data_IF_734315140397
#
_entry.id   IF_734315140397
#
_cell.length_a   1.000
_cell.length_b   1.000
_cell.length_c   1.000
_cell.angle_alpha   90.00
_cell.angle_beta   90.00
_cell.angle_gamma   90.00
#
_symmetry.space_group_name_H-M   'P 1'
#
loop_
_entity.id
_entity.type
_entity.pdbx_description
1 polymer ?
#
# COMPACT_ATOMS: atom_id res chain seq x y z
N UNK A 1 -9.42 -28.68 -0.78
CA UNK A 1 -9.91 -28.66 -2.47
C UNK A 1 -8.88 -27.66 -3.33
N UNK A 2 -8.13 -27.78 -3.33
CA UNK A 2 -7.13 -26.72 -4.18
C UNK A 2 -7.52 -26.32 -5.47
N UNK A 3 -8.75 -25.61 -5.99
CA UNK A 3 -8.68 -25.29 -7.20
C UNK A 3 -7.45 -24.70 -7.56
N UNK A 4 -6.95 -25.15 -8.74
CA UNK A 4 -5.71 -24.94 -9.31
C UNK A 4 -6.29 -23.86 -10.26
N UNK A 5 -5.45 -22.90 -9.67
CA UNK A 5 -5.32 -21.65 -11.10
C UNK A 5 -4.57 -22.11 -12.34
N UNK A 6 -4.60 -23.33 -12.09
CA UNK A 6 -3.91 -23.86 -13.67
C UNK A 6 -4.78 -23.72 -14.88
N UNK A 7 -5.98 -24.10 -14.58
CA UNK A 7 -6.79 -24.21 -16.00
C UNK A 7 -6.85 -22.71 -16.67
N UNK A 8 -6.20 -21.15 -16.56
CA UNK A 8 -6.40 -20.56 -16.92
C UNK A 8 -4.86 -20.13 -17.48
N UNK A 9 -3.95 -20.52 -16.93
CA UNK A 9 -3.04 -20.53 -17.90
C UNK A 9 -2.85 -21.23 -19.16
N UNK A 10 -3.72 -21.30 -20.14
CA UNK A 10 -3.15 -22.07 -21.18
C UNK A 10 -3.58 -21.02 -22.47
N UNK A 11 -4.16 -19.41 -22.34
CA UNK A 11 -4.13 -18.64 -22.84
C UNK A 11 -3.21 -17.92 -23.13
N UNK A 12 -2.16 -17.89 -22.81
CA UNK A 12 -1.36 -16.75 -22.49
C UNK A 12 -0.01 -16.56 -23.95
N UNK A 13 -0.70 -16.64 -24.72
CA UNK A 13 -0.42 -16.89 -26.08
C UNK A 13 -0.46 -15.73 -27.47
N UNK A 14 -1.81 -14.97 -26.77
CA UNK A 14 -2.28 -13.77 -28.46
C UNK A 14 -2.60 -12.74 -27.13
N UNK A 15 -1.70 -11.87 -27.58
CA UNK A 15 -1.67 -10.02 -27.02
C UNK A 15 -0.93 -9.66 -25.69
N UNK A 16 0.46 -9.67 -25.78
CA UNK A 16 1.35 -8.74 -25.00
C UNK A 16 0.19 -7.44 -24.93
N UNK A 17 -0.36 -7.29 -24.20
CA UNK A 17 -1.18 -6.37 -23.44
C UNK A 17 -0.34 -5.92 -22.38
N UNK A 18 0.33 -4.73 -22.56
CA UNK A 18 0.66 -3.82 -21.51
C UNK A 18 -0.04 -3.71 -20.08
N UNK A 19 -0.19 -4.27 -19.08
CA UNK A 19 -1.30 -3.96 -18.19
C UNK A 19 -0.17 -3.92 -16.74
N UNK A 20 -0.42 -2.65 -16.12
CA UNK A 20 -0.06 -2.02 -15.11
C UNK A 20 -0.67 -2.10 -13.49
N UNK A 21 -0.02 -2.53 -12.54
CA UNK A 21 -0.38 -2.28 -11.06
C UNK A 21 0.27 -1.24 -10.31
N UNK A 22 -0.23 0.03 -10.31
CA UNK A 22 0.92 0.68 -9.49
C UNK A 22 0.86 0.42 -8.61
N UNK A 23 1.80 0.21 -7.87
CA UNK A 23 1.64 -0.37 -6.03
C UNK A 23 2.28 0.78 -5.36
N UNK A 24 1.71 0.68 -3.63
CA UNK A 24 2.75 1.34 -2.78
C UNK A 24 2.53 0.42 -1.68
N UNK A 25 3.92 -0.52 -0.92
CA UNK A 25 3.62 -0.56 0.53
C UNK A 25 4.40 -0.82 1.34
N UNK A 26 3.75 -0.10 2.76
CA UNK A 26 5.18 0.09 3.98
C UNK A 26 5.47 -1.33 4.19
N UNK A 27 4.65 -1.99 5.18
CA UNK A 27 4.91 -3.71 5.96
C UNK A 27 4.61 -4.45 5.10
N UNK A 28 4.15 -4.67 3.81
CA UNK A 28 3.96 -6.00 2.70
C UNK A 28 2.88 -6.34 2.75
N UNK A 29 1.88 -5.50 3.10
CA UNK A 29 0.31 -6.16 2.98
C UNK A 29 -0.24 -5.77 1.70
N UNK A 30 -0.18 -4.49 1.09
CA UNK A 30 -0.72 -4.13 -0.34
C UNK A 30 0.68 -4.46 -1.47
N UNK A 31 2.14 -4.76 -0.72
CA UNK A 31 2.84 -5.92 -2.03
C UNK A 31 1.89 -6.46 -2.08
N UNK A 32 1.85 -7.95 -1.17
CA UNK A 32 1.30 -8.98 -0.95
C UNK A 32 0.06 -9.09 -1.88
N UNK A 33 -0.75 -8.25 -1.92
CA UNK A 33 -2.21 -8.05 -2.90
C UNK A 33 -2.13 -7.91 -4.23
N UNK A 34 -0.76 -6.92 -4.48
CA UNK A 34 -0.37 -6.35 -5.61
C UNK A 34 0.49 -7.56 -6.48
N UNK A 35 1.60 -8.25 -5.94
CA UNK A 35 1.95 -9.60 -6.80
C UNK A 35 0.74 -10.50 -6.78
N UNK A 36 -0.37 -10.83 -5.82
CA UNK A 36 -1.41 -11.87 -6.13
C UNK A 36 -2.16 -11.40 -7.45
N UNK A 37 -2.32 -10.29 -7.79
CA UNK A 37 -3.30 -9.31 -8.76
C UNK A 37 -2.30 -10.08 -9.73
N UNK A 38 -0.85 -9.71 -9.96
CA UNK A 38 -0.31 -9.46 -10.84
C UNK A 38 -0.07 -11.24 -11.61
N UNK A 39 0.45 -12.28 -10.12
CA UNK A 39 0.48 -13.69 -10.52
C UNK A 39 -0.87 -13.90 -11.51
N UNK A 40 -2.23 -13.04 -10.80
CA UNK A 40 -3.75 -13.57 -11.81
C UNK A 40 -4.21 -13.14 -13.34
N UNK A 41 -3.52 -11.99 -13.13
CA UNK A 41 -3.79 -10.88 -13.87
C UNK A 41 -2.42 -10.99 -15.41
N UNK A 42 -1.14 -11.17 -14.95
CA UNK A 42 0.24 -10.85 -15.77
C UNK A 42 0.54 -9.56 -15.86
N UNK A 43 -0.38 -8.43 -15.14
CA UNK A 43 -0.08 -6.65 -15.33
C UNK A 43 0.35 -6.35 -14.73
N UNK A 44 1.62 -5.85 -15.17
CA UNK A 44 3.05 -5.03 -14.71
C UNK A 44 3.05 -4.65 -13.19
N UNK A 45 3.84 -5.17 -12.17
CA UNK A 45 4.06 -4.25 -11.18
C UNK A 45 4.89 -2.96 -10.97
N UNK A 46 4.26 -1.79 -11.13
CA UNK A 46 5.52 -0.51 -10.85
C UNK A 46 5.50 0.19 -9.27
N UNK A 47 6.11 -0.02 -8.70
CA UNK A 47 6.40 0.83 -7.64
C UNK A 47 6.47 2.21 -7.70
N UNK A 48 5.29 2.52 -6.85
CA UNK A 48 5.14 3.88 -6.62
C UNK A 48 6.29 5.07 -6.08
N UNK A 49 6.96 4.29 -5.23
CA UNK A 49 8.00 4.70 -4.75
C UNK A 49 9.02 4.89 -5.34
N UNK A 50 9.98 4.18 -5.71
CA UNK A 50 10.87 4.00 -6.68
C UNK A 50 10.64 4.76 -7.90
N UNK A 51 9.84 4.61 -8.70
CA UNK A 51 9.80 5.28 -9.99
C UNK A 51 9.28 7.22 -9.61
N UNK A 52 8.27 7.53 -8.29
CA UNK A 52 8.62 9.13 -7.94
C UNK A 52 10.45 9.45 -7.28
N UNK A 53 11.09 8.05 -6.54
CA UNK A 53 12.74 8.68 -6.66
C UNK A 53 13.90 8.84 -7.66
N UNK A 54 13.16 8.06 -8.94
CA UNK A 54 13.79 7.99 -10.34
C UNK A 54 13.66 9.43 -10.85
N UNK A 55 13.09 10.26 -10.25
CA UNK A 55 12.91 11.74 -11.22
C UNK A 55 11.33 11.20 -12.64
N UNK A 56 11.14 12.57 -12.72
CA UNK A 56 10.05 12.45 -13.37
C UNK A 56 9.77 11.98 -14.74
N UNK A 57 10.89 11.81 -15.24
CA UNK A 57 11.05 10.62 -16.56
C UNK A 57 10.22 9.15 -16.32
N UNK A 58 10.29 8.81 -15.07
CA UNK A 58 9.82 7.44 -14.62
C UNK A 58 8.77 7.68 -14.43
N UNK A 59 7.69 8.77 -14.56
CA UNK A 59 6.17 8.98 -14.33
C UNK A 59 5.68 9.06 -16.00
N UNK A 60 6.22 8.79 -16.75
CA UNK A 60 5.69 8.35 -18.10
C UNK A 60 5.10 7.20 -18.14
N UNK A 61 3.93 6.48 -18.80
CA UNK A 61 3.74 5.15 -19.07
C UNK A 61 2.47 5.24 -20.16
N UNK A 62 2.89 4.76 -21.14
CA UNK A 62 1.95 4.05 -22.39
C UNK A 62 0.67 3.33 -21.85
N UNK A 63 -0.28 3.17 -22.33
CA UNK A 63 -1.00 2.20 -22.66
C UNK A 63 -1.93 1.90 -23.76
N UNK A 64 -1.98 0.28 -24.33
CA UNK A 64 -2.49 0.14 -25.11
C UNK A 64 -4.36 0.17 -25.27
N UNK A 65 -5.11 0.20 -26.27
CA UNK A 65 -5.95 0.28 -26.23
C UNK A 65 -6.64 -0.77 -26.07
N UNK A 66 -7.80 -1.06 -24.58
CA UNK A 66 -8.65 -2.29 -24.02
C UNK A 66 -7.70 -2.60 -22.83
N UNK A 67 -6.40 -1.91 -22.70
CA UNK A 67 -5.53 -2.11 -21.03
C UNK A 67 -6.27 -1.97 -19.59
N UNK A 68 -6.30 -2.36 -18.81
CA UNK A 68 -6.23 -1.99 -17.44
C UNK A 68 -5.29 -1.20 -16.62
N UNK A 69 -6.10 -0.27 -16.04
CA UNK A 69 -4.49 0.73 -14.93
C UNK A 69 -5.13 -0.34 -13.68
N UNK A 70 -4.41 -0.85 -12.55
CA UNK A 70 -4.46 -1.40 -11.22
C UNK A 70 -3.73 0.01 -10.16
N UNK A 71 -4.11 0.01 -9.36
CA UNK A 71 -3.92 0.94 -8.20
C UNK A 71 -4.08 -0.29 -7.07
N UNK A 72 -2.53 -0.53 -6.29
CA UNK A 72 -2.73 -1.34 -4.87
C UNK A 72 -1.49 -0.52 -3.95
N UNK A 73 -2.82 0.04 -2.43
CA UNK A 73 -2.05 1.14 -1.68
C UNK A 73 -2.47 0.83 -0.50
N UNK A 74 -1.63 0.88 0.96
CA UNK A 74 -2.33 1.15 1.97
C UNK A 74 -3.10 2.34 2.60
N UNK A 75 -4.04 2.37 3.37
CA UNK A 75 -4.86 3.58 3.78
C UNK A 75 -4.13 3.84 4.87
N UNK A 76 -3.51 5.44 4.86
CA UNK A 76 -3.16 5.93 5.81
C UNK A 76 -4.10 7.21 6.43
N UNK A 77 -4.81 7.22 7.96
CA UNK A 77 -5.61 7.92 8.78
C UNK A 77 -6.86 8.32 7.60
N UNK A 78 -7.26 7.14 7.10
CA UNK A 78 -8.43 6.84 6.38
C UNK A 78 -8.49 7.89 4.84
N UNK A 79 -7.57 7.82 4.41
CA UNK A 79 -7.06 8.85 3.28
C UNK A 79 -6.15 7.83 2.11
N UNK A 80 -5.65 7.57 1.27
CA UNK A 80 -4.78 7.49 0.37
C UNK A 80 -3.43 8.25 0.80
N UNK A 81 -2.71 7.77 0.64
CA UNK A 81 -1.44 8.36 1.34
C UNK A 81 -0.84 9.36 0.52
N UNK A 82 -0.12 10.69 1.18
CA UNK A 82 0.25 11.41 0.43
C UNK A 82 1.18 10.70 -0.72
N UNK A 83 2.07 10.34 -0.78
CA UNK A 83 3.01 9.55 -1.51
C UNK A 83 2.14 9.00 -3.17
N UNK A 84 1.26 8.35 -2.60
CA UNK A 84 0.16 7.55 -3.60
C UNK A 84 -0.36 9.19 -4.17
N UNK A 85 -1.26 9.85 -3.62
CA UNK A 85 -1.69 11.50 -4.56
C UNK A 85 -0.63 12.06 -5.35
N UNK A 86 0.51 11.86 -4.81
CA UNK A 86 1.78 12.70 -5.00
C UNK A 86 1.84 12.03 -6.77
N UNK A 87 2.33 10.70 -6.87
CA UNK A 87 2.51 9.50 -7.80
C UNK A 87 0.78 10.01 -8.48
N UNK A 88 0.03 9.78 -8.28
CA UNK A 88 -0.98 10.15 -9.34
C UNK A 88 -1.30 12.04 -10.25
N UNK A 89 -0.99 12.53 -9.31
CA UNK A 89 -0.57 13.96 -9.70
C UNK A 89 0.58 14.28 -10.69
N UNK A 90 1.47 13.47 -10.29
CA UNK A 90 2.73 13.86 -11.46
C UNK A 90 3.25 12.84 -12.68
N UNK A 91 2.00 11.41 -12.86
CA UNK A 91 2.22 10.60 -14.04
C UNK A 91 1.32 11.10 -14.94
N UNK A 92 2.16 10.35 -15.80
CA UNK A 92 1.05 10.74 -17.52
C UNK A 92 1.36 9.99 -17.93
N UNK A 93 -0.24 9.60 -18.43
CA UNK A 93 -0.68 8.77 -19.42
C UNK A 93 -0.37 8.87 -20.48
N UNK A 94 0.06 8.05 -21.72
CA UNK A 94 -0.30 7.71 -22.93
C UNK A 94 -1.81 6.43 -23.37
N UNK A 95 -2.61 7.17 -24.03
CA UNK A 95 -3.27 5.57 -24.30
C UNK A 95 -4.57 5.48 -23.51
N UNK A 96 -4.35 6.01 -22.50
CA UNK A 96 -5.31 5.66 -21.09
C UNK A 96 -7.09 6.12 -21.35
N UNK A 97 -7.33 6.43 -22.41
CA UNK A 97 -8.78 6.58 -23.26
C UNK A 97 -9.64 5.05 -23.17
N UNK A 98 -10.57 5.09 -22.27
CA UNK A 98 -11.30 4.18 -22.53
C UNK A 98 -10.53 2.94 -21.00
N UNK A 99 -9.69 2.76 -20.56
CA UNK A 99 -8.91 1.70 -19.94
C UNK A 99 -9.60 1.56 -18.60
N UNK A 100 -9.79 0.24 -18.42
CA UNK A 100 -10.45 -0.05 -16.75
C UNK A 100 -9.63 -0.02 -15.96
N UNK A 101 -10.21 1.15 -14.99
CA UNK A 101 -8.97 1.58 -13.94
C UNK A 101 -9.82 1.15 -13.13
N UNK A 102 -8.78 0.04 -11.82
CA UNK A 102 -9.51 -0.71 -10.59
C UNK A 102 -8.42 -0.41 -9.55
N UNK A 103 -9.00 0.02 -8.13
CA UNK A 103 -7.79 -0.15 -7.36
C UNK A 103 -8.53 -1.56 -5.93
N UNK A 104 -7.34 -1.75 -5.13
CA UNK A 104 -7.18 -2.93 -4.32
C UNK A 104 -6.74 -1.95 -2.95
N UNK A 105 -6.93 -1.58 -2.06
CA UNK A 105 -6.59 -1.28 -1.19
C UNK A 105 -6.62 -2.53 -0.09
N UNK A 106 -5.76 -2.24 0.76
CA UNK A 106 -5.20 -2.72 2.08
C UNK A 106 -5.48 -1.57 3.47
N UNK A 107 -6.30 -1.90 4.44
CA UNK A 107 -6.48 -1.22 5.72
C UNK A 107 -6.75 -1.91 6.96
N UNK A 108 -6.17 -1.81 8.63
CA UNK A 108 -6.53 -2.53 9.45
C UNK A 108 -7.64 -2.69 10.27
N UNK A 109 -9.12 -2.04 9.44
CA UNK A 109 -9.93 -1.92 10.03
C UNK A 109 -10.85 -1.52 8.88
N UNK A 110 -10.86 -0.18 8.52
CA UNK A 110 -11.79 0.06 7.59
C UNK A 110 -11.13 1.43 6.85
N UNK A 111 -11.94 2.03 5.17
CA UNK A 111 -11.24 2.87 4.76
C UNK A 111 -11.59 4.35 5.05
N UNK A 112 -12.89 4.30 5.45
CA UNK A 112 -13.20 5.32 5.67
C UNK A 112 -14.33 6.08 3.98
N UNK A 113 -14.00 7.27 3.51
CA UNK A 113 -14.18 7.94 2.14
C UNK A 113 -12.72 8.01 1.37
N UNK A 114 -11.77 7.31 2.31
CA UNK A 114 -10.66 7.29 0.84
C UNK A 114 -10.73 6.85 -0.34
N UNK A 115 -11.59 5.92 -1.30
CA UNK A 115 -11.63 5.92 -2.27
C UNK A 115 -12.43 6.68 -2.66
N UNK A 116 -12.96 7.46 -1.98
CA UNK A 116 -13.83 9.23 -2.42
C UNK A 116 -13.04 9.83 -2.87
N UNK A 117 -12.19 10.18 -1.92
CA UNK A 117 -10.75 10.75 -2.47
C UNK A 117 -10.21 10.61 -3.31
N UNK A 118 -9.55 9.37 -3.60
CA UNK A 118 -8.49 8.48 -4.60
C UNK A 118 -9.49 8.78 -6.07
N UNK A 119 -10.42 8.81 -6.11
CA UNK A 119 -11.41 9.15 -7.65
C UNK A 119 -11.39 10.66 -7.69
N UNK A 120 -11.33 11.49 -6.86
CA UNK A 120 -11.63 12.55 -7.15
C UNK A 120 -10.03 13.28 -7.53
N UNK A 121 -9.02 12.44 -7.26
CA UNK A 121 -7.28 12.45 -7.61
C UNK A 121 -7.71 11.77 -8.76
N UNK A 122 -7.76 10.64 -9.18
CA UNK A 122 -7.61 10.54 -11.12
C UNK A 122 -8.71 11.19 -11.58
N UNK A 123 -10.08 11.45 -11.24
CA UNK A 123 -10.85 12.45 -11.85
C UNK A 123 -10.29 14.03 -12.71
N UNK A 124 -9.35 14.27 -12.00
CA UNK A 124 -8.31 15.58 -11.85
C UNK A 124 -7.08 15.18 -13.06
N UNK A 125 -6.87 13.88 -13.58
CA UNK A 125 -5.57 13.43 -14.45
C UNK A 125 -6.95 12.88 -15.64
N UNK A 126 -7.90 13.24 -15.76
CA UNK A 126 -8.68 12.50 -17.06
C UNK A 126 -9.38 10.99 -16.66
N UNK A 127 -8.79 10.45 -15.43
CA UNK A 127 -9.39 9.12 -15.61
C UNK A 127 -10.39 8.78 -14.43
N UNK A 128 -11.14 8.05 -15.00
CA UNK A 128 -12.16 7.08 -13.75
C UNK A 128 -11.80 5.90 -13.21
N UNK A 129 -12.40 5.76 -11.96
CA UNK A 129 -12.02 4.91 -10.71
C UNK A 129 -13.37 3.84 -11.08
N UNK A 130 -13.32 2.80 -12.13
CA UNK A 130 -14.44 2.13 -12.27
C UNK A 130 -14.57 0.69 -11.47
N UNK A 131 -13.83 0.47 -10.59
CA UNK A 131 -14.30 -1.31 -9.74
C UNK A 131 -13.04 -0.44 -8.51
N UNK A 132 -13.51 -1.17 -6.95
CA UNK A 132 -12.51 -1.18 -5.75
C UNK A 132 -12.63 -2.14 -5.13
N UNK A 133 -11.84 -2.78 -4.50
CA UNK A 133 -11.65 -3.45 -2.93
C UNK A 133 -10.70 -2.52 -1.98
N UNK A 134 -11.42 -3.42 -0.73
CA UNK A 134 -10.62 -2.97 0.65
C UNK A 134 -10.35 -4.05 1.15
N UNK A 135 -9.66 -4.90 1.08
CA UNK A 135 -9.03 -5.76 1.88
C UNK A 135 -8.51 -5.49 3.38
N UNK A 136 -9.19 -6.01 4.46
CA UNK A 136 -8.85 -5.50 5.88
C UNK A 136 -7.78 -6.78 6.21
N UNK A 137 -6.67 -6.35 6.33
CA UNK A 137 -5.58 -6.83 6.81
C UNK A 137 -4.69 -6.80 8.49
N UNK A 138 -3.66 -7.32 8.45
CA UNK A 138 -3.10 -6.85 9.96
C UNK A 138 -3.14 -5.47 9.84
N UNK A 139 -2.69 -5.15 11.53
CA UNK A 139 -2.48 -4.55 12.46
C UNK A 139 -0.84 -3.31 11.94
N UNK A 140 -0.92 -2.80 11.36
CA UNK A 140 0.84 -2.68 11.47
C UNK A 140 0.95 -0.76 12.18
N UNK A 141 -0.27 -0.06 12.34
CA UNK A 141 -0.23 1.27 12.50
C UNK A 141 -0.10 1.19 14.23
N UNK A 142 1.38 1.40 14.64
CA UNK A 142 1.04 1.26 16.18
C UNK A 142 1.84 2.51 16.87
N UNK A 143 1.67 3.79 16.03
CA UNK A 143 2.10 4.78 16.80
C UNK A 143 1.32 5.74 17.12
N UNK A 144 0.16 5.26 17.44
CA UNK A 144 -0.78 5.84 18.81
C UNK A 144 -1.36 5.24 19.88
N UNK A 145 -1.70 5.62 20.98
CA UNK A 145 -1.47 5.38 22.46
C UNK A 145 -2.43 4.35 22.54
N UNK A 146 -3.22 3.86 22.05
CA UNK A 146 -4.61 2.97 21.82
C UNK A 146 -4.41 1.66 20.93
N UNK A 147 -3.45 1.80 19.55
CA UNK A 147 -3.03 1.03 18.43
C UNK A 147 -1.91 0.07 18.77
N UNK A 148 -2.41 -1.46 18.56
CA UNK A 148 -1.49 -2.51 18.82
C UNK A 148 -1.80 -3.20 17.21
N UNK A 149 -0.69 -4.32 17.31
CA UNK A 149 -0.32 -5.22 16.24
C UNK A 149 -1.60 -6.04 16.98
N UNK A 150 -2.07 -6.69 15.80
CA UNK A 150 -3.12 -8.04 16.11
C UNK A 150 -2.23 -9.44 16.44
N UNK A 151 -3.41 -9.85 17.29
CA UNK A 151 -2.61 -11.28 17.57
C UNK A 151 -2.40 -12.22 16.50
N UNK A 152 -1.56 -13.35 16.79
CA UNK A 152 -1.11 -14.18 15.57
C UNK A 152 -2.73 -15.15 15.00
N UNK A 153 -3.67 -15.35 16.08
CA UNK A 153 -4.87 -15.88 15.30
C UNK A 153 -5.54 -14.83 14.48
N UNK A 154 -5.68 -13.06 15.06
CA UNK A 154 -6.74 -12.77 14.37
C UNK A 154 -5.58 -12.06 12.88
N UNK A 155 -4.43 -12.11 12.93
CA UNK A 155 -3.80 -12.20 11.78
C UNK A 155 -3.72 -13.14 10.65
N UNK A 156 -3.91 -14.38 11.34
CA UNK A 156 -4.50 -15.66 10.64
C UNK A 156 -5.40 -15.27 9.96
N UNK A 157 -6.72 -15.10 10.45
CA UNK A 157 -7.97 -14.63 10.03
C UNK A 157 -8.15 -13.82 9.09
N UNK A 158 -7.34 -12.66 9.68
CA UNK A 158 -7.39 -11.67 8.46
C UNK A 158 -6.78 -11.61 7.23
N UNK A 159 -5.53 -12.37 7.10
CA UNK A 159 -5.08 -12.73 6.08
C UNK A 159 -5.89 -13.98 4.93
N UNK A 160 -6.41 -14.74 5.71
CA UNK A 160 -7.62 -15.81 5.33
C UNK A 160 -8.44 -14.91 4.37
N UNK A 161 -9.10 -14.33 4.91
CA UNK A 161 -10.47 -13.58 5.14
C UNK A 161 -9.57 -12.42 3.81
N UNK A 162 -8.52 -11.66 3.45
CA UNK A 162 -8.92 -11.11 2.71
C UNK A 162 -8.15 -11.84 1.42
N UNK A 163 -7.30 -12.77 1.82
CA UNK A 163 -7.38 -13.94 0.40
C UNK A 163 -8.59 -13.91 -0.32
N UNK A 164 -9.65 -14.51 0.36
CA UNK A 164 -11.00 -15.08 0.15
C UNK A 164 -11.74 -13.96 -0.91
N UNK A 165 -11.63 -12.84 -0.25
CA UNK A 165 -11.95 -11.49 -0.85
C UNK A 165 -11.22 -11.05 -2.31
N UNK A 166 -9.90 -11.11 -2.16
CA UNK A 166 -9.13 -11.17 -3.63
C UNK A 166 -9.90 -12.31 -4.41
N UNK A 167 -9.75 -13.22 -3.86
CA UNK A 167 -10.45 -14.31 -4.80
C UNK A 167 -11.50 -14.20 -5.62
N UNK A 168 -12.55 -13.37 -5.02
CA UNK A 168 -13.41 -13.24 -5.03
C UNK A 168 -13.85 -12.43 -6.19
N UNK A 169 -12.88 -11.43 -6.12
CA UNK A 169 -13.00 -10.15 -6.56
C UNK A 169 -12.06 -10.30 -8.25
N UNK A 170 -11.02 -10.93 -8.48
CA UNK A 170 -10.27 -11.52 -9.22
C UNK A 170 -11.01 -11.32 -11.07
N UNK A 171 -11.83 -12.54 -10.62
CA UNK A 171 -12.89 -12.90 -11.83
C UNK A 171 -13.18 -11.86 -12.18
N UNK A 172 -13.70 -11.03 -11.62
CA UNK A 172 -14.92 -9.63 -11.86
C UNK A 172 -13.72 -8.95 -12.39
N UNK A 173 -12.29 -8.38 -12.37
CA UNK A 173 -11.80 -8.13 -13.37
C UNK A 173 -11.34 -8.55 -14.41
N UNK A 174 -11.25 -9.63 -13.78
CA UNK A 174 -10.68 -10.65 -15.43
C UNK A 174 -11.74 -10.65 -16.73
N UNK A 175 -12.73 -10.40 -16.19
CA UNK A 175 -14.51 -9.72 -16.81
C UNK A 175 -14.61 -8.58 -17.17
N UNK A 176 -13.60 -7.77 -17.08
CA UNK A 176 -13.58 -6.50 -17.42
C UNK A 176 -15.21 -5.79 -16.61
N UNK A 177 -15.20 -6.48 -15.47
CA UNK A 177 -16.60 -5.99 -14.93
C UNK A 177 -16.38 -4.72 -14.27
N UNK A 178 -17.24 -3.39 -14.25
CA UNK A 178 -17.14 -1.90 -14.13
C UNK A 178 -18.34 -1.93 -13.26
N UNK A 179 -17.87 -0.83 -12.01
CA UNK A 179 -19.07 -0.67 -10.78
C UNK A 179 -19.03 -1.75 -10.29
N UNK A 180 -18.21 -2.74 -9.60
CA UNK A 180 -17.49 -3.54 -7.98
C UNK A 180 -17.25 -2.64 -7.36
N UNK A 181 -17.83 -2.50 -6.41
CA UNK A 181 -17.45 -1.51 -5.24
C UNK A 181 -17.29 -2.85 -3.54
N UNK A 182 -16.20 -3.01 -3.23
CA UNK A 182 -16.63 -3.55 -2.53
C UNK A 182 -15.60 -2.98 -1.21
N UNK A 183 -16.27 -2.03 -0.29
CA UNK A 183 -15.57 -1.30 0.40
C UNK A 183 -16.36 -1.37 1.74
N UNK A 184 -15.01 -1.63 2.66
CA UNK A 184 -15.44 -1.61 4.34
C UNK A 184 -14.82 0.26 4.83
N UNK A 185 -16.49 1.00 4.29
CA UNK A 185 -16.09 2.27 4.88
C UNK A 185 -16.10 2.78 6.39
N UNK A 186 -16.88 1.99 6.94
CA UNK A 186 -16.78 1.97 8.68
C UNK A 186 -18.13 2.92 8.50
N UNK A 187 -18.26 3.39 10.26
CA UNK A 187 -19.01 4.15 10.82
C UNK A 187 -18.68 5.46 10.27
N UNK A 188 -19.31 6.54 10.47
CA UNK A 188 -18.76 7.81 10.22
C UNK A 188 -17.81 8.36 9.33
N UNK A 189 -17.43 7.61 8.37
CA UNK A 189 -16.79 7.55 6.89
C UNK A 189 -16.50 9.03 7.01
N UNK A 190 -16.83 10.04 6.66
CA UNK A 190 -16.95 11.52 6.49
C UNK A 190 -15.60 12.03 7.88
N UNK A 191 -16.62 11.82 8.70
CA UNK A 191 -15.98 12.30 10.23
C UNK A 191 -14.39 12.25 10.17
N UNK A 192 -14.55 10.49 10.26
CA UNK A 192 -12.85 10.06 10.11
C UNK A 192 -12.16 10.23 8.81
N UNK A 193 -12.35 10.50 7.51
CA UNK A 193 -11.90 11.00 6.74
C UNK A 193 -11.20 12.24 6.26
N UNK A 194 -12.33 13.12 6.83
CA UNK A 194 -12.02 14.69 5.80
C UNK A 194 -11.63 15.46 7.50
N UNK A 195 -12.38 15.05 8.19
CA UNK A 195 -11.39 15.88 9.70
C UNK A 195 -10.26 15.30 10.44
N UNK A 196 -10.60 13.77 11.25
CA UNK A 196 -9.31 13.24 11.83
C UNK A 196 -8.53 12.32 11.28
N UNK A 197 -8.77 12.29 9.86
CA UNK A 197 -8.21 11.97 9.09
C UNK A 197 -7.16 12.97 8.18
N UNK A 198 -7.83 13.91 8.03
CA UNK A 198 -7.12 15.27 7.51
C UNK A 198 -6.27 15.96 8.36
N UNK A 199 -6.42 16.03 9.72
CA UNK A 199 -5.55 16.31 10.97
C UNK A 199 -4.45 15.36 10.83
N UNK A 200 -4.43 14.20 10.65
CA UNK A 200 -3.92 13.14 10.87
C UNK A 200 -2.72 13.47 9.83
N UNK A 201 -2.80 13.29 8.81
CA UNK A 201 -2.47 12.87 7.73
C UNK A 201 -1.79 14.66 7.47
N UNK A 202 -1.53 15.75 7.89
CA UNK A 202 -0.97 17.29 7.82
C UNK A 202 -0.42 17.26 8.76
N UNK A 203 -0.83 16.50 9.79
CA UNK A 203 0.66 17.03 10.95
C UNK A 203 1.09 15.50 11.86
N UNK A 204 0.66 14.34 12.01
CA UNK A 204 1.31 13.55 12.54
C UNK A 204 2.25 12.25 11.42
N UNK A 205 1.95 13.05 10.12
CA UNK A 205 3.03 11.91 9.15
C UNK A 205 4.61 12.83 9.21
N UNK A 206 5.36 12.18 10.15
CA UNK A 206 6.41 13.19 10.50
C UNK A 206 7.32 12.01 10.53
N UNK A 207 9.00 12.04 10.30
CA UNK A 207 10.12 11.05 11.18
C UNK A 207 10.54 11.67 12.06
N UNK A 208 10.11 13.04 12.59
CA UNK A 208 11.03 13.66 13.68
C UNK A 208 11.01 12.73 14.95
N UNK A 209 9.84 12.03 15.18
CA UNK A 209 9.44 11.18 16.24
C UNK A 209 10.59 10.11 16.80
N UNK A 210 10.81 9.29 15.23
CA UNK A 210 11.68 8.28 15.62
C UNK A 210 12.75 8.04 15.84
N UNK A 211 13.40 7.18 16.88
CA UNK A 211 14.68 7.36 17.65
C UNK A 211 15.11 6.01 17.32
N UNK A 212 16.31 6.02 17.62
CA UNK A 212 17.30 4.21 17.79
C UNK A 212 18.05 4.51 18.82
N UNK A 213 18.08 3.45 19.46
CA UNK A 213 18.51 3.17 20.58
C UNK A 213 19.85 2.42 20.40
N UNK A 214 20.75 2.95 20.63
CA UNK A 214 22.24 2.69 20.27
C UNK A 214 22.64 1.30 21.11
N UNK A 215 21.78 1.25 22.81
CA UNK A 215 22.50 -0.05 22.82
C UNK A 215 21.43 -1.65 22.38
N UNK A 216 20.69 -1.30 22.10
CA UNK A 216 20.03 -1.64 20.84
C UNK A 216 20.80 -2.77 19.86
N UNK A 217 20.95 -1.20 18.98
CA UNK A 217 20.88 -0.98 17.39
C UNK A 217 22.63 -2.31 17.18
N UNK A 218 22.51 -2.66 16.34
CA UNK A 218 23.29 -3.80 16.13
C UNK A 218 23.99 -3.25 14.63
N UNK A 219 23.73 -2.17 13.98
CA UNK A 219 24.45 -1.72 12.47
C UNK A 219 23.83 -2.44 11.03
N UNK A 220 23.23 -2.99 11.47
CA UNK A 220 22.57 -4.39 10.63
C UNK A 220 22.11 -3.67 8.72
N UNK A 221 21.27 -2.46 9.03
CA UNK A 221 20.98 -2.04 8.55
C UNK A 221 19.72 -2.20 7.72
N UNK A 222 18.56 -3.23 8.35
CA UNK A 222 17.53 -4.05 8.00
C UNK A 222 16.74 -2.65 8.06
N UNK A 223 16.88 -1.62 8.55
CA UNK A 223 15.84 -0.68 8.71
C UNK A 223 15.50 0.30 7.81
N UNK A 224 17.10 0.78 6.95
CA UNK A 224 17.23 1.63 5.87
C UNK A 224 16.87 0.59 4.70
N UNK A 225 17.27 -0.81 4.42
CA UNK A 225 16.42 -1.68 3.16
C UNK A 225 15.29 -1.65 3.02
N UNK A 226 14.07 -1.84 4.46
CA UNK A 226 12.74 -2.08 4.44
C UNK A 226 11.70 -0.49 4.49
N UNK A 227 13.01 0.56 4.11
CA UNK A 227 12.18 1.95 3.70
C UNK A 227 11.65 2.48 2.71
N UNK A 228 10.57 2.06 2.24
CA UNK A 228 10.25 2.12 0.70
C UNK A 228 10.05 3.37 0.38
N UNK A 229 10.89 4.23 0.93
CA UNK A 229 10.83 5.90 0.52
C UNK A 229 12.36 6.14 0.29
N UNK A 230 13.18 5.42 0.67
CA UNK A 230 14.49 5.95 0.99
C UNK A 230 14.69 6.93 2.17
N UNK A 231 14.07 7.32 3.31
CA UNK A 231 14.55 8.32 3.70
C UNK A 231 15.33 7.40 4.82
N UNK A 232 15.98 6.83 4.93
CA UNK A 232 17.24 6.36 5.93
C UNK A 232 18.27 5.82 5.25
N UNK A 233 19.29 6.32 5.77
CA UNK A 233 20.83 5.80 6.01
C UNK A 233 21.26 4.95 6.87
N UNK A 234 22.35 4.98 7.15
CA UNK A 234 23.40 4.18 8.00
C UNK A 234 24.34 5.37 8.20
N UNK A 235 25.01 5.90 9.59
CA UNK A 235 25.83 6.48 9.99
C UNK A 235 26.31 6.05 11.23
N UNK A 236 27.75 5.98 10.90
CA UNK A 236 28.82 5.21 12.07
C UNK A 236 27.50 4.24 12.74
N UNK A 237 27.14 2.89 12.02
CA UNK A 237 26.49 1.65 12.15
C UNK A 237 25.45 2.11 12.91
N UNK A 238 24.58 3.83 12.82
CA UNK A 238 23.57 3.84 13.69
C UNK A 238 22.37 4.78 12.30
N UNK A 239 21.16 3.98 12.15
CA UNK A 239 20.32 4.46 11.28
C UNK A 239 20.06 5.93 11.71
N UNK A 240 19.98 6.73 10.41
CA UNK A 240 19.70 7.96 10.75
C UNK A 240 18.38 8.52 9.48
N UNK A 241 17.72 9.31 10.17
CA UNK A 241 16.09 9.44 9.26
C UNK A 241 16.62 11.06 8.30
N UNK A 242 16.29 10.82 7.07
CA UNK A 242 16.89 12.22 6.08
C UNK A 242 16.23 13.68 6.70
N UNK A 243 14.73 13.38 7.54
CA UNK A 243 14.31 14.77 7.80
C UNK A 243 13.81 15.13 6.36
N UNK A 244 13.50 15.04 5.14
CA UNK A 244 13.67 15.44 3.71
C UNK A 244 12.10 15.58 3.23
N UNK A 245 11.39 15.38 3.92
CA UNK A 245 9.37 14.99 4.32
C UNK A 245 9.03 13.60 3.46
N UNK A 246 10.17 13.11 3.07
CA UNK A 246 9.53 11.61 1.68
C UNK A 246 9.28 10.88 3.14
N UNK A 247 9.13 10.58 4.55
CA UNK A 247 8.59 9.75 5.26
C UNK A 247 7.21 9.76 5.47
N UNK A 248 6.56 8.34 5.19
CA UNK A 248 5.15 8.43 4.88
C UNK A 248 5.06 7.84 6.58
N UNK A 249 5.56 7.64 7.42
CA UNK A 249 5.26 7.15 8.73
C UNK A 249 4.67 5.74 8.86
N UNK A 250 5.10 4.70 7.95
CA UNK A 250 4.07 3.43 7.70
C UNK A 250 5.34 2.69 8.66
N UNK A 251 6.20 2.74 9.09
CA UNK A 251 6.47 2.14 10.73
C UNK A 251 7.58 0.85 9.94
N UNK A 252 7.59 0.63 8.57
CA UNK A 252 8.54 -0.55 7.99
C UNK A 252 10.07 -0.21 9.05
N UNK A 253 10.69 0.36 8.92
CA UNK A 253 11.82 0.51 9.69
C UNK A 253 11.64 -0.16 11.44
N UNK A 254 10.88 0.31 11.86
CA UNK A 254 10.41 0.04 13.56
C UNK A 254 10.46 -1.46 13.41
N UNK A 255 8.93 -2.52 12.00
CA UNK A 255 8.79 -3.30 12.46
C UNK A 255 9.76 -4.53 11.73
N UNK A 256 10.85 -4.18 10.81
CA UNK A 256 11.75 -5.04 10.39
C UNK A 256 13.42 -4.83 11.41
N UNK A 257 12.75 -3.97 12.47
CA UNK A 257 13.84 -4.02 13.46
C UNK A 257 13.91 -5.49 14.34
N UNK A 258 15.80 -6.41 14.07
CA UNK A 258 15.55 -7.61 14.56
C UNK A 258 15.66 -7.59 16.50
N UNK A 259 16.21 -6.36 16.42
CA UNK A 259 16.53 -5.68 17.65
C UNK A 259 15.98 -5.27 18.65
N UNK A 260 14.54 -4.58 18.22
CA UNK A 260 13.24 -3.53 18.07
C UNK A 260 14.35 -2.12 19.20
N UNK A 261 15.41 -1.91 18.06
CA UNK A 261 16.43 -1.02 18.67
C UNK A 261 15.90 0.71 18.01
N UNK A 262 14.41 0.70 16.97
CA UNK A 262 13.67 1.94 16.66
C UNK A 262 12.35 2.00 17.08
N UNK A 263 12.03 3.01 17.64
CA UNK A 263 10.93 3.61 18.53
C UNK A 263 10.56 4.66 17.76
N UNK A 264 9.07 4.53 17.95
CA UNK A 264 8.75 6.10 17.26
C UNK A 264 8.10 6.99 18.27
N UNK A 265 8.96 7.66 19.35
CA UNK A 265 8.46 8.55 20.53
C UNK A 265 8.55 7.53 21.59
N UNK A 266 7.57 7.40 22.99
CA UNK A 266 7.48 6.61 23.93
C UNK A 266 6.18 5.50 23.61
N UNK A 267 5.76 6.02 22.81
CA UNK A 267 4.60 4.99 22.46
C UNK A 267 4.67 3.94 22.10
N UNK A 268 5.76 3.66 20.92
CA UNK A 268 6.00 2.08 20.27
C UNK A 268 6.78 1.01 21.21
N UNK A 269 7.60 1.73 22.30
CA UNK A 269 8.30 0.73 22.60
C UNK A 269 8.32 -0.55 23.67
N UNK A 270 6.83 -0.67 23.39
CA UNK A 270 6.24 -1.83 24.61
C UNK A 270 5.01 -2.25 23.26
N UNK A 271 4.99 -2.03 21.85
CA UNK A 271 4.61 -2.46 20.86
C UNK A 271 5.15 -3.82 20.08
N UNK A 272 4.23 -4.64 19.63
CA UNK A 272 4.61 -5.45 18.75
C UNK A 272 5.09 -5.42 17.69
N UNK A 273 5.58 -6.30 16.96
CA UNK A 273 5.94 -5.90 15.39
C UNK A 273 5.45 -6.99 14.17
N UNK A 274 4.85 -6.14 13.44
CA UNK A 274 4.37 -6.66 12.07
C UNK A 274 4.73 -6.31 10.80
N UNK A 275 5.35 -7.76 9.78
CA UNK A 275 5.01 -7.19 8.57
C UNK A 275 4.73 -8.63 7.89
N UNK A 276 3.98 -8.21 7.04
CA UNK A 276 3.59 -9.27 6.17
C UNK A 276 4.74 -10.58 5.81
N UNK A 277 4.40 -11.66 6.28
CA UNK A 277 5.12 -13.30 6.45
C UNK A 277 6.48 -13.22 7.32
N UNK A 278 5.33 -12.32 8.60
CA UNK A 278 6.95 -12.73 9.65
C UNK A 278 6.61 -13.91 10.62
N UNK A 279 5.50 -14.48 10.28
CA UNK A 279 4.74 -15.54 11.19
C UNK A 279 4.31 -16.47 10.39
N UNK A 280 4.89 -16.42 9.09
CA UNK A 280 4.92 -17.53 8.05
C UNK A 280 5.54 -18.64 8.15
#
# INVERSE_FOLDING_TARGET
MIFSCHLFCEIKDLLYLWRMIFYFSGTGNSAWAARRLHQCTGEELVDMAGALQSGADSLHYTLEPGERLGFCFPIHGWQPPALVRRFVRGMHLDGADGAMTYAVVTCGDNIGEAMTIFSRELRRRGLELHSALSLVMPESYVALPFMYTDTIEREREKCRQASADLERFLPLLLDGRRGEWRLVKGKCAWLLSYVIGGFFNRFMITDKKFRADASRCIGCGQCVKACPVGNMSLADGQPQWHHDGSCTTCLACYHHCPRHAIDYGRVTRRRGQYYFGKNN
#
